data_IF_091345032493
#
_entry.id   IF_091345032493
#
_cell.length_a   1.000
_cell.length_b   1.000
_cell.length_c   1.000
_cell.angle_alpha   90.00
_cell.angle_beta   90.00
_cell.angle_gamma   90.00
#
_symmetry.space_group_name_H-M   'P 1'
#
loop_
_entity.id
_entity.type
_entity.pdbx_description
1 polymer ?
#
# COMPACT_ATOMS: atom_id res chain seq x y z
N UNK A 1 -15.57 -12.21 -0.11
CA UNK A 1 -13.97 -11.86 -1.27
C UNK A 1 -13.35 -13.27 -1.31
N UNK A 2 -12.72 -13.41 -2.24
CA UNK A 2 -12.43 -15.07 -2.66
C UNK A 2 -10.66 -14.51 -3.25
N UNK A 3 -9.86 -15.34 -2.96
CA UNK A 3 -8.69 -15.33 -3.59
C UNK A 3 -8.24 -16.61 -4.37
N UNK A 4 -8.02 -16.76 -5.37
CA UNK A 4 -7.51 -17.77 -5.55
C UNK A 4 -5.87 -17.51 -6.50
N UNK A 5 -4.93 -18.82 -5.59
CA UNK A 5 -3.45 -19.02 -6.39
C UNK A 5 -3.49 -19.40 -7.74
N UNK A 6 -2.88 -18.50 -8.84
CA UNK A 6 -3.04 -19.64 -10.05
C UNK A 6 -1.45 -19.98 -10.30
N UNK A 7 -0.19 -19.32 -10.27
CA UNK A 7 0.90 -20.21 -10.72
C UNK A 7 1.73 -19.70 -9.28
N UNK A 8 3.20 -20.53 -9.55
CA UNK A 8 3.98 -20.42 -8.21
C UNK A 8 5.07 -20.30 -9.26
N UNK A 9 6.07 -19.10 -8.94
CA UNK A 9 8.02 -19.09 -9.80
C UNK A 9 8.62 -20.87 -9.07
N UNK A 10 9.36 -21.15 -9.63
CA UNK A 10 10.13 -23.01 -9.74
C UNK A 10 11.14 -22.66 -8.67
N UNK A 11 11.59 -20.97 -8.56
CA UNK A 11 13.08 -20.82 -8.18
C UNK A 11 12.57 -19.77 -7.03
N UNK A 12 11.74 -19.51 -6.90
CA UNK A 12 11.47 -18.71 -5.66
C UNK A 12 9.96 -18.45 -4.54
N UNK A 13 9.61 -18.17 -3.71
CA UNK A 13 8.21 -18.28 -3.28
C UNK A 13 7.31 -16.98 -4.32
N UNK A 14 7.85 -16.18 -5.05
CA UNK A 14 6.66 -15.38 -5.98
C UNK A 14 5.47 -16.23 -6.59
N UNK A 15 4.46 -15.68 -6.26
CA UNK A 15 3.48 -16.55 -6.73
C UNK A 15 2.51 -15.48 -7.74
N UNK A 16 1.43 -15.94 -8.62
CA UNK A 16 0.24 -14.89 -9.02
C UNK A 16 -0.99 -15.92 -8.26
N UNK A 17 -2.17 -14.72 -8.09
CA UNK A 17 -3.24 -15.05 -7.87
C UNK A 17 -4.40 -14.14 -8.29
N UNK A 18 -5.66 -14.23 -8.00
CA UNK A 18 -6.30 -13.56 -8.39
C UNK A 18 -7.27 -13.14 -7.42
N UNK A 19 -7.74 -11.93 -6.72
CA UNK A 19 -8.79 -11.62 -5.77
C UNK A 19 -9.67 -11.16 -6.43
N UNK A 20 -10.96 -11.74 -5.83
CA UNK A 20 -12.21 -10.99 -6.27
C UNK A 20 -12.92 -10.52 -5.19
N UNK A 21 -13.51 -9.31 -5.64
CA UNK A 21 -14.16 -8.89 -4.85
C UNK A 21 -15.53 -8.22 -5.38
N UNK A 22 -16.53 -7.82 -4.63
CA UNK A 22 -17.84 -7.50 -5.42
C UNK A 22 -17.93 -6.34 -6.45
N UNK A 23 -16.39 -5.24 -6.31
CA UNK A 23 -16.13 -4.47 -7.05
C UNK A 23 -15.02 -4.54 -8.32
N UNK A 24 -14.81 -5.67 -8.26
CA UNK A 24 -13.91 -7.00 -9.46
C UNK A 24 -13.04 -7.62 -9.09
N UNK A 25 -12.52 -7.55 -10.25
CA UNK A 25 -10.94 -8.60 -9.61
C UNK A 25 -9.75 -8.50 -9.59
N UNK A 26 -8.53 -8.43 -9.01
CA UNK A 26 -7.49 -7.81 -8.88
C UNK A 26 -6.30 -8.75 -9.26
N UNK A 27 -5.71 -9.06 -10.42
CA UNK A 27 -4.51 -9.89 -10.45
C UNK A 27 -3.46 -9.91 -9.79
N UNK A 28 -2.91 -10.48 -8.55
CA UNK A 28 -1.89 -10.45 -8.15
C UNK A 28 -0.42 -11.00 -9.14
N UNK A 29 0.91 -10.53 -8.12
CA UNK A 29 0.72 -9.72 -7.32
C UNK A 29 1.03 -7.84 -7.99
N UNK A 30 -0.23 -7.13 -6.97
CA UNK A 30 -0.40 -5.75 -7.19
C UNK A 30 0.08 -5.02 -6.27
N UNK A 31 0.14 -3.51 -7.32
CA UNK A 31 0.84 -2.59 -6.36
C UNK A 31 -0.59 -1.18 -6.43
N UNK A 32 -0.83 -0.58 -4.98
CA UNK A 32 -2.33 -0.12 -5.12
C UNK A 32 -1.66 1.81 -5.04
N UNK A 33 -2.23 2.70 -5.59
CA UNK A 33 -2.35 3.80 -6.22
C UNK A 33 -2.76 3.90 -4.57
N UNK A 34 -2.37 5.26 -3.84
CA UNK A 34 -2.14 5.71 -2.79
C UNK A 34 -3.20 7.29 -3.01
N UNK A 35 -4.54 6.76 -2.34
CA UNK A 35 -5.62 7.89 -2.36
C UNK A 35 -6.06 8.70 -0.84
N UNK A 36 -4.98 9.36 -0.47
CA UNK A 36 -5.00 9.63 0.91
C UNK A 36 -6.62 10.11 1.46
N UNK A 37 -7.11 11.04 0.41
CA UNK A 37 -8.25 11.58 0.68
C UNK A 37 -9.47 11.37 -0.06
N UNK A 38 -9.53 10.69 -0.89
CA UNK A 38 -10.72 10.36 -1.71
C UNK A 38 -10.34 10.90 -2.88
N UNK A 39 -8.70 11.04 -3.37
CA UNK A 39 -7.89 11.44 -4.35
C UNK A 39 -6.53 10.81 -4.67
N UNK A 40 -6.14 9.93 -5.59
CA UNK A 40 -5.13 10.03 -6.11
C UNK A 40 -3.94 11.37 -6.54
N UNK A 41 -2.86 11.66 -5.72
CA UNK A 41 -2.89 12.96 -6.03
C UNK A 41 -2.41 13.57 -7.07
N UNK A 42 -3.20 14.25 -7.69
CA UNK A 42 -2.40 15.24 -9.20
C UNK A 42 -3.21 14.11 -10.56
N UNK A 43 -3.81 12.54 -9.89
CA UNK A 43 -4.14 11.92 -11.40
C UNK A 43 -5.64 12.16 -11.48
N UNK A 44 -6.55 11.83 -12.72
CA UNK A 44 -7.80 11.66 -12.46
C UNK A 44 -7.97 9.77 -12.70
N UNK A 45 -9.54 10.11 -12.05
CA UNK A 45 -9.73 8.47 -12.12
C UNK A 45 -9.76 7.72 -13.47
N UNK A 46 -10.22 8.84 -14.46
CA UNK A 46 -10.01 8.10 -15.70
C UNK A 46 -8.60 7.71 -15.98
N UNK A 47 -7.64 8.35 -15.84
CA UNK A 47 -5.92 8.02 -16.46
C UNK A 47 -5.84 6.51 -15.43
N UNK A 48 -6.22 7.09 -13.92
CA UNK A 48 -6.04 5.81 -13.31
C UNK A 48 -6.07 4.53 -13.98
N UNK A 49 -7.40 4.15 -15.05
CA UNK A 49 -8.30 3.16 -15.08
C UNK A 49 -8.00 3.47 -16.23
N UNK A 50 -7.55 3.57 -17.25
CA UNK A 50 -7.26 3.64 -18.80
C UNK A 50 -6.02 3.75 -19.33
N UNK A 51 -5.13 4.17 -18.20
CA UNK A 51 -3.92 4.48 -18.46
C UNK A 51 -2.87 4.04 -17.72
N UNK A 52 -2.92 3.89 -16.77
CA UNK A 52 -2.42 3.60 -15.61
C UNK A 52 -2.27 1.95 -15.31
N UNK A 53 -3.74 1.95 -15.72
CA UNK A 53 -4.55 0.13 -15.29
C UNK A 53 -4.21 -0.06 -13.78
N UNK A 54 -5.37 0.74 -13.39
CA UNK A 54 -5.30 0.34 -11.58
C UNK A 54 -6.38 -0.40 -11.63
N UNK A 55 -6.33 -1.68 -10.80
CA UNK A 55 -7.08 -2.10 -10.51
C UNK A 55 -7.97 -2.43 -8.89
N UNK A 56 -7.21 -1.52 -8.16
CA UNK A 56 -7.34 -1.50 -6.99
C UNK A 56 -7.14 -0.14 -6.29
N UNK A 57 -7.19 1.19 -5.59
CA UNK A 57 -6.69 2.12 -4.93
C UNK A 57 -6.26 1.67 -3.83
N UNK A 58 -5.95 2.73 -2.63
CA UNK A 58 -5.91 2.71 -1.12
C UNK A 58 -6.06 3.82 -0.47
N UNK A 59 -7.07 3.75 0.38
CA UNK A 59 -7.83 5.27 1.41
C UNK A 59 -7.31 5.16 2.62
N UNK A 60 -7.07 6.41 3.37
CA UNK A 60 -6.65 6.27 4.38
C UNK A 60 -7.43 6.55 5.72
N UNK A 61 -7.73 5.93 6.26
CA UNK A 61 -9.07 5.72 7.31
C UNK A 61 -8.84 6.75 8.16
N UNK A 62 -7.98 7.40 8.77
CA UNK A 62 -7.34 8.18 9.82
C UNK A 62 -7.92 9.78 8.91
N UNK A 63 -7.51 9.71 7.44
CA UNK A 63 -7.67 10.85 6.74
C UNK A 63 -9.28 11.24 6.54
N UNK A 64 -9.58 9.93 5.84
CA UNK A 64 -11.14 10.08 5.62
C UNK A 64 -12.13 10.56 7.06
N UNK A 65 -12.04 9.92 8.14
CA UNK A 65 -12.23 9.70 9.23
C UNK A 65 -12.58 11.48 9.88
N UNK A 66 -11.52 11.84 9.56
CA UNK A 66 -11.19 13.58 10.06
C UNK A 66 -11.23 14.50 8.87
N UNK A 67 -11.53 14.13 7.45
CA UNK A 67 -11.86 15.12 6.39
C UNK A 67 -12.42 14.45 5.22
N UNK A 68 -13.64 13.94 4.62
CA UNK A 68 -14.55 14.46 4.53
C UNK A 68 -14.99 14.51 6.14
N UNK A 69 -15.27 13.48 6.88
CA UNK A 69 -16.04 13.14 8.13
C UNK A 69 -16.74 11.92 7.56
N UNK A 70 -17.28 11.60 8.73
CA UNK A 70 -18.36 9.93 8.56
C UNK A 70 -19.42 10.26 8.43
N UNK A 71 -20.04 11.39 8.55
CA UNK A 71 -21.52 11.85 8.38
C UNK A 71 -21.64 12.32 6.70
N UNK A 72 -20.34 12.87 6.27
CA UNK A 72 -20.05 13.41 5.05
C UNK A 72 -20.54 11.82 4.04
N UNK A 73 -19.71 10.94 4.16
CA UNK A 73 -19.22 9.55 3.60
C UNK A 73 -20.49 8.59 3.65
N UNK A 74 -20.83 8.54 4.92
CA UNK A 74 -22.08 8.09 5.49
C UNK A 74 -23.78 8.13 4.20
N UNK A 75 -23.91 10.21 3.99
CA UNK A 75 -24.59 10.71 3.49
C UNK A 75 -24.21 10.18 1.69
N UNK A 76 -23.36 10.52 1.41
CA UNK A 76 -22.99 9.68 -0.24
C UNK A 76 -23.02 8.79 -0.43
N UNK A 77 -23.39 7.55 0.30
CA UNK A 77 -23.48 6.04 0.28
C UNK A 77 -21.92 5.11 0.32
N UNK A 78 -20.89 5.90 0.85
CA UNK A 78 -19.84 5.02 0.79
C UNK A 78 -18.76 6.59 -0.01
N UNK A 79 -16.85 5.33 0.21
CA UNK A 79 -16.68 5.90 -0.59
C UNK A 79 -16.17 6.13 -2.16
N UNK A 80 -16.66 4.49 -2.63
CA UNK A 80 -16.96 4.30 -3.79
C UNK A 80 -17.62 5.37 -4.55
N UNK A 81 -18.91 5.69 -4.32
CA UNK A 81 -19.74 6.71 -4.63
C UNK A 81 -19.44 8.10 -4.32
N UNK A 82 -18.70 8.81 -3.56
CA UNK A 82 -18.26 10.08 -3.04
C UNK A 82 -17.14 10.28 -3.92
N UNK A 83 -16.32 9.32 -4.04
CA UNK A 83 -14.67 9.82 -5.15
C UNK A 83 -15.40 9.19 -6.60
N UNK A 84 -16.18 8.55 -6.79
CA UNK A 84 -16.87 8.08 -8.17
C UNK A 84 -15.43 6.78 -8.82
N UNK A 85 -15.63 6.40 -7.94
CA UNK A 85 -14.58 5.00 -7.81
C UNK A 85 -15.08 3.61 -7.71
N UNK A 86 -15.15 2.73 -9.29
CA UNK A 86 -15.60 1.84 -9.83
C UNK A 86 -15.31 0.26 -9.40
N UNK A 87 -13.94 0.64 -8.69
CA UNK A 87 -12.95 -0.97 -8.82
C UNK A 87 -12.91 -0.73 -7.52
N UNK A 88 -12.03 -1.71 -6.75
CA UNK A 88 -11.82 -2.59 -5.88
C UNK A 88 -11.02 -1.20 -4.39
N UNK A 89 -11.31 -0.99 -3.56
CA UNK A 89 -10.54 0.19 -2.55
C UNK A 89 -10.87 -1.36 -1.34
N UNK A 90 -9.17 -0.65 -1.17
CA UNK A 90 -8.41 -0.93 0.32
C UNK A 90 -8.22 0.36 1.19
N UNK A 91 -8.67 0.29 2.58
CA UNK A 91 -8.29 1.13 3.68
C UNK A 91 -7.66 0.47 4.80
N UNK A 92 -6.73 1.59 4.95
CA UNK A 92 -5.90 1.10 6.05
C UNK A 92 -6.55 1.34 7.55
N UNK A 93 -5.88 0.38 8.76
CA UNK A 93 -6.21 0.78 10.31
C UNK A 93 -6.40 1.89 10.60
N UNK A 94 -5.56 3.04 10.11
CA UNK A 94 -5.33 4.57 10.66
C UNK A 94 -4.42 4.70 11.85
N UNK A 95 -3.90 3.46 12.09
CA UNK A 95 -2.58 3.54 13.41
C UNK A 95 -1.68 4.12 13.00
N UNK A 96 -1.18 3.85 11.91
CA UNK A 96 0.35 4.60 11.74
C UNK A 96 -0.04 6.05 11.41
N UNK A 97 -0.87 6.51 10.63
CA UNK A 97 -1.15 8.09 10.73
C UNK A 97 -1.56 8.98 12.04
N UNK A 98 -2.11 8.25 13.22
CA UNK A 98 -2.52 8.27 14.45
C UNK A 98 -0.77 8.31 15.19
N UNK A 99 0.31 7.60 14.70
CA UNK A 99 1.64 7.50 15.34
C UNK A 99 2.81 8.77 14.70
N UNK A 100 1.84 8.72 13.41
CA UNK A 100 3.45 9.54 12.84
C UNK A 100 2.98 11.19 12.79
N UNK A 101 1.53 11.58 12.46
CA UNK A 101 0.91 12.68 12.50
C UNK A 101 0.46 13.56 13.34
N UNK A 102 -0.04 12.96 15.14
CA UNK A 102 -0.81 13.10 16.02
C UNK A 102 0.72 13.68 17.35
N UNK A 103 1.17 14.57 17.79
CA UNK A 103 2.22 14.97 18.43
C UNK A 103 1.62 14.60 20.04
N UNK A 104 0.35 14.30 20.40
CA UNK A 104 -0.40 14.03 21.40
C UNK A 104 -1.21 12.64 21.34
N UNK A 105 -0.63 11.76 21.94
CA UNK A 105 -1.44 10.45 21.18
C UNK A 105 -0.84 9.65 22.69
N UNK A 106 -1.96 8.97 23.04
CA UNK A 106 -1.89 8.13 24.25
C UNK A 106 -2.67 6.77 23.98
N UNK A 107 -1.78 5.75 23.72
CA UNK A 107 -1.95 3.86 23.95
C UNK A 107 -3.02 3.76 25.26
N UNK A 108 -3.76 2.68 25.15
CA UNK A 108 -4.75 2.57 26.19
C UNK A 108 -5.54 0.94 25.73
N UNK A 109 -5.63 0.45 27.15
CA UNK A 109 -6.35 -1.41 26.85
C UNK A 109 -7.56 -0.75 25.19
N UNK A 110 -8.02 0.13 25.83
CA UNK A 110 -9.49 0.41 25.54
C UNK A 110 -9.22 0.95 23.34
N UNK A 111 -8.18 1.60 23.62
CA UNK A 111 -7.68 2.03 22.08
C UNK A 111 -6.98 3.38 21.98
N UNK A 112 -6.32 4.13 20.68
CA UNK A 112 -5.53 4.93 20.95
C UNK A 112 -6.66 6.54 21.07
N UNK A 113 -5.88 7.26 21.98
CA UNK A 113 -6.39 8.66 22.27
C UNK A 113 -5.34 9.79 21.25
N UNK A 114 -6.05 10.86 20.62
CA UNK A 114 -5.02 11.28 19.55
C UNK A 114 -6.14 12.66 19.16
N UNK A 115 -4.76 13.88 19.10
CA UNK A 115 -5.31 15.16 18.30
C UNK A 115 -5.56 14.80 17.06
N UNK A 116 -6.46 15.61 16.27
CA UNK A 116 -6.46 15.91 14.86
C UNK A 116 -5.47 16.63 14.83
N UNK A 117 -4.77 16.75 13.72
CA UNK A 117 -3.60 17.18 12.92
C UNK A 117 -4.07 18.61 12.53
N UNK A 118 -5.73 18.96 11.83
CA UNK A 118 -6.51 19.96 11.21
C UNK A 118 -6.64 21.04 12.06
N UNK A 119 -7.29 20.40 13.12
CA UNK A 119 -8.03 21.66 14.17
C UNK A 119 -7.56 21.19 15.69
N UNK A 120 -6.84 20.50 16.19
CA UNK A 120 -6.60 20.33 17.28
C UNK A 120 -7.38 19.28 18.15
N UNK A 121 -8.68 19.13 17.78
CA UNK A 121 -9.81 18.35 18.21
C UNK A 121 -9.35 16.85 18.51
N UNK A 122 -10.15 16.61 19.78
CA UNK A 122 -9.21 15.09 20.34
C UNK A 122 -10.81 14.28 20.14
N UNK A 123 -9.77 13.11 19.42
CA UNK A 123 -10.17 11.83 19.20
C UNK A 123 -9.77 10.48 19.56
N UNK A 124 -10.74 9.88 19.48
CA UNK A 124 -10.33 8.28 20.12
C UNK A 124 -10.57 6.89 18.81
N UNK A 125 -9.77 5.97 18.50
CA UNK A 125 -9.94 5.10 18.03
C UNK A 125 -9.99 3.79 18.93
N UNK A 126 -11.17 3.13 18.97
CA UNK A 126 -11.35 1.66 20.19
C UNK A 126 -11.27 0.89 18.67
N UNK A 127 -10.56 -0.81 18.60
CA UNK A 127 -11.19 -1.39 17.93
C UNK A 127 -12.76 -1.62 16.98
N UNK A 128 -13.31 -1.67 17.82
CA UNK A 128 -14.91 -1.14 17.49
C UNK A 128 -15.48 -0.05 16.32
N UNK A 129 -14.89 1.10 17.96
CA UNK A 129 -15.39 2.33 16.86
C UNK A 129 -14.78 2.59 15.08
N UNK A 130 -13.54 1.63 15.18
CA UNK A 130 -12.29 1.96 14.13
C UNK A 130 -13.46 0.84 13.10
N UNK A 131 -13.92 -0.47 13.29
CA UNK A 131 -14.45 -0.98 12.72
C UNK A 131 -15.56 -0.49 12.14
N UNK A 132 -16.42 0.20 13.03
CA UNK A 132 -17.65 1.00 12.53
C UNK A 132 -17.36 2.40 11.42
N UNK A 133 -16.21 2.78 11.84
CA UNK A 133 -15.24 3.82 10.68
C UNK A 133 -15.11 3.21 9.69
N UNK A 134 -15.10 2.39 9.30
CA UNK A 134 -14.70 1.36 8.16
C UNK A 134 -15.85 0.83 7.18
N UNK A 135 -16.64 0.27 8.40
CA UNK A 135 -18.41 0.03 7.71
C UNK A 135 -18.44 1.22 7.02
N UNK A 136 -18.54 2.52 7.55
CA UNK A 136 -19.09 4.00 6.98
C UNK A 136 -18.36 4.38 5.28
N UNK A 137 -16.70 4.30 5.73
CA UNK A 137 -15.77 4.64 4.33
C UNK A 137 -16.43 3.57 3.66
N UNK A 138 -16.48 2.19 3.50
CA UNK A 138 -17.29 0.79 2.62
C UNK A 138 -15.92 0.53 1.55
N UNK A 139 -14.73 0.72 1.86
CA UNK A 139 -13.95 0.21 1.49
C UNK A 139 -14.13 -1.38 1.45
N UNK A 140 -13.48 -2.36 0.28
CA UNK A 140 -13.97 -4.03 -0.19
C UNK A 140 -12.99 -4.72 0.97
N UNK A 141 -11.62 -3.96 1.12
CA UNK A 141 -10.87 -4.42 2.40
C UNK A 141 -10.67 -3.59 3.07
N UNK A 142 -10.79 -4.05 4.53
CA UNK A 142 -10.75 -3.43 5.54
C UNK A 142 -9.42 -3.59 6.45
N UNK A 143 -8.86 -2.79 7.02
CA UNK A 143 -7.27 -3.27 8.31
C UNK A 143 -8.21 -3.75 9.41
N UNK A 144 -7.73 -4.14 10.72
CA UNK A 144 -7.45 -4.44 11.84
C UNK A 144 -6.76 -3.06 12.72
N UNK A 145 -7.15 -2.45 13.24
CA UNK A 145 -6.61 -1.60 14.39
C UNK A 145 -5.42 -2.03 14.84
N UNK A 146 -4.15 -1.41 14.99
CA UNK A 146 -2.68 -1.90 15.17
C UNK A 146 -2.42 -0.99 15.96
N UNK A 147 -1.01 -1.13 16.66
CA UNK A 147 0.13 -0.34 16.96
C UNK A 147 1.36 -0.26 16.24
N UNK A 148 1.50 0.56 15.26
CA UNK A 148 2.45 0.30 14.38
C UNK A 148 3.95 1.05 15.41
N UNK A 149 4.73 0.09 16.18
CA UNK A 149 6.18 0.46 17.01
C UNK A 149 7.25 1.11 15.79
N UNK A 150 7.71 2.23 15.98
CA UNK A 150 8.97 2.29 15.88
C UNK A 150 9.85 1.12 15.28
N UNK A 151 10.46 1.30 13.70
CA UNK A 151 11.82 -0.40 13.59
C UNK A 151 12.97 0.35 14.53
N UNK A 152 13.23 1.18 15.34
CA UNK A 152 14.28 0.96 16.13
C UNK A 152 13.89 0.24 17.72
N UNK A 153 12.66 -0.09 18.03
CA UNK A 153 12.02 -0.39 19.04
C UNK A 153 12.51 -1.31 19.71
N UNK A 154 12.76 -1.20 21.10
CA UNK A 154 13.29 -2.81 22.08
C UNK A 154 12.44 -3.54 22.38
N UNK A 155 13.15 -4.95 22.68
CA UNK A 155 12.35 -5.70 22.26
C UNK A 155 11.33 -5.92 23.47
N UNK A 156 10.97 -5.31 24.56
CA UNK A 156 10.27 -5.12 25.62
C UNK A 156 9.07 -4.31 24.78
N UNK A 157 9.76 -2.69 24.67
CA UNK A 157 8.48 -2.55 23.80
C UNK A 157 8.09 -3.25 22.54
N UNK A 158 8.53 -3.62 22.09
CA UNK A 158 8.00 -4.62 20.44
C UNK A 158 6.84 -5.62 21.31
N UNK A 159 7.36 -6.58 22.09
CA UNK A 159 6.64 -6.98 22.89
C UNK A 159 5.25 -6.60 23.69
N UNK A 160 5.43 -5.61 23.92
CA UNK A 160 4.16 -4.98 24.41
C UNK A 160 3.26 -4.45 23.73
N UNK A 161 3.77 -4.12 22.46
CA UNK A 161 2.83 -3.36 21.56
C UNK A 161 2.37 -4.90 20.99
N UNK A 162 3.15 -5.39 20.49
CA UNK A 162 2.26 -6.67 19.67
C UNK A 162 1.22 -7.14 20.89
N UNK A 163 1.54 -7.57 22.10
CA UNK A 163 0.56 -8.31 23.04
C UNK A 163 -1.21 -7.19 22.97
N UNK A 164 -1.01 -6.15 22.83
CA UNK A 164 -1.12 -4.85 22.90
C UNK A 164 -2.50 -4.99 21.54
N UNK A 165 -1.99 -4.94 20.20
CA UNK A 165 -2.27 -5.01 18.82
C UNK A 165 -2.89 -6.59 18.74
N UNK A 166 -2.84 -7.67 19.38
CA UNK A 166 -3.59 -8.95 19.53
C UNK A 166 -4.59 -8.74 20.45
N UNK A 167 -4.97 -8.12 21.34
CA UNK A 167 -6.00 -7.88 22.04
C UNK A 167 -6.63 -6.83 21.34
N UNK A 168 -6.73 -6.15 20.35
CA UNK A 168 -7.09 -5.02 19.69
C UNK A 168 -7.58 -5.51 18.58
N UNK A 169 -6.62 -6.62 17.80
CA UNK A 169 -7.19 -7.76 16.84
C UNK A 169 -8.07 -8.56 17.02
N UNK A 170 -8.35 -9.32 18.19
CA UNK A 170 -9.87 -10.21 18.45
C UNK A 170 -10.82 -9.47 19.12
N UNK A 171 -10.78 -8.08 19.11
CA UNK A 171 -11.77 -7.03 19.70
C UNK A 171 -12.11 -6.66 18.26
N UNK A 172 -11.57 -6.27 17.32
CA UNK A 172 -11.80 -5.96 15.65
C UNK A 172 -12.79 -7.47 14.95
N UNK A 173 -12.38 -8.19 15.17
CA UNK A 173 -12.83 -9.31 14.59
C UNK A 173 -14.13 -9.58 15.34
N UNK A 174 -14.28 -9.79 16.23
CA UNK A 174 -15.66 -10.32 17.00
C UNK A 174 -16.57 -8.60 16.35
N UNK A 175 -16.44 -7.44 16.67
CA UNK A 175 -16.80 -6.54 16.79
C UNK A 175 -17.48 -6.65 14.82
N UNK A 176 -16.35 -6.71 13.95
CA UNK A 176 -16.60 -7.35 12.53
C UNK A 176 -17.35 -8.21 11.92
N UNK A 177 -17.31 -9.38 12.82
CA UNK A 177 -18.22 -10.25 12.74
C UNK A 177 -19.54 -10.11 13.24
N UNK A 178 -19.89 -9.39 14.34
CA UNK A 178 -21.09 -8.92 14.74
C UNK A 178 -22.12 -7.60 13.70
N UNK A 179 -21.29 -7.29 13.12
CA UNK A 179 -21.73 -5.90 12.08
C UNK A 179 -22.21 -5.91 10.77
N UNK A 180 -22.73 -5.74 10.03
CA UNK A 180 -23.17 -6.33 8.59
C UNK A 180 -22.50 -4.83 7.35
N UNK A 181 -22.43 -4.95 6.47
CA UNK A 181 -22.08 -3.85 5.78
C UNK A 181 -22.80 -2.76 5.08
N UNK A 182 -22.64 -1.74 5.09
CA UNK A 182 -23.87 -0.40 4.86
C UNK A 182 -24.30 -0.41 3.45
N UNK A 183 -23.80 -1.05 2.27
CA UNK A 183 -24.04 -0.56 0.75
C UNK A 183 -24.17 -1.64 0.51
N UNK A 184 -24.32 -2.50 1.01
CA UNK A 184 -24.89 -4.00 -0.18
C UNK A 184 -23.85 -4.69 -0.68
N UNK A 185 -23.07 -5.06 -0.43
CA UNK A 185 -21.81 -5.91 -0.97
C UNK A 185 -20.69 -5.58 0.33
N UNK A 186 -20.19 -7.16 0.07
CA UNK A 186 -19.23 -7.63 1.26
C UNK A 186 -18.14 -7.13 1.35
N UNK A 187 -17.62 -6.87 2.34
CA UNK A 187 -16.54 -6.42 3.17
C UNK A 187 -15.08 -7.51 3.85
N UNK A 188 -14.13 -7.17 3.29
CA UNK A 188 -13.04 -8.21 3.84
C UNK A 188 -12.35 -7.90 5.21
N UNK A 189 -11.61 -7.77 6.12
CA UNK A 189 -11.19 -8.11 7.12
C UNK A 189 -9.64 -8.53 7.17
N UNK A 190 -9.03 -7.79 7.06
CA UNK A 190 -7.26 -8.53 7.09
C UNK A 190 -6.92 -8.18 8.74
N UNK A 191 -6.13 -9.01 9.31
CA UNK A 191 -5.00 -9.03 10.33
C UNK A 191 -4.05 -8.11 9.93
N UNK A 192 -3.46 -7.60 10.97
CA UNK A 192 -1.89 -6.67 11.03
C UNK A 192 -0.84 -7.92 11.70
N UNK A 193 -0.09 -8.28 10.92
CA UNK A 193 1.10 -8.91 11.89
C UNK A 193 1.94 -7.78 12.37
N UNK A 194 2.06 -8.01 13.41
CA UNK A 194 3.21 -6.77 13.75
C UNK A 194 4.57 -7.64 14.63
N UNK A 195 5.36 -7.16 15.28
CA UNK A 195 6.64 -7.74 15.92
C UNK A 195 7.85 -7.32 15.64
N UNK A 196 7.99 -5.90 15.31
CA UNK A 196 8.72 -4.81 14.89
C UNK A 196 9.99 -6.05 13.90
N UNK A 197 11.40 -6.03 14.38
CA UNK A 197 12.68 -6.82 13.55
C UNK A 197 12.98 -7.45 14.12
N UNK A 198 12.16 -8.35 15.12
CA UNK A 198 11.81 -9.55 15.70
C UNK A 198 11.85 -11.11 15.44
N UNK A 199 12.03 -11.82 15.20
CA UNK A 199 11.89 -13.21 14.37
C UNK A 199 10.51 -13.88 15.15
N UNK A 200 11.08 -14.01 16.18
CA UNK A 200 10.12 -14.49 17.74
C UNK A 200 8.77 -13.74 17.62
N UNK A 201 8.54 -12.64 18.11
CA UNK A 201 7.62 -11.97 18.01
C UNK A 201 6.87 -11.83 16.69
N UNK A 202 7.48 -11.57 15.38
CA UNK A 202 6.75 -11.70 14.32
C UNK A 202 5.92 -13.54 13.85
N UNK A 203 6.48 -14.39 14.53
CA UNK A 203 6.49 -16.40 14.44
C UNK A 203 5.19 -16.12 15.43
N UNK A 204 5.14 -15.67 16.59
CA UNK A 204 3.85 -15.11 17.10
C UNK A 204 2.73 -14.62 16.63
N UNK A 205 3.33 -13.14 16.43
CA UNK A 205 1.86 -12.24 15.38
C UNK A 205 1.38 -13.09 14.52
N UNK A 206 2.28 -13.72 13.52
CA UNK A 206 1.49 -14.14 11.92
C UNK A 206 0.77 -15.30 12.88
N UNK A 207 1.17 -16.69 13.98
CA UNK A 207 0.55 -17.69 14.17
C UNK A 207 -0.48 -17.02 14.97
N UNK A 208 -0.68 -16.27 15.42
CA UNK A 208 -1.88 -15.92 16.37
C UNK A 208 -3.09 -15.26 15.37
N UNK A 209 -2.81 -14.27 14.25
CA UNK A 209 -3.43 -14.50 13.02
C UNK A 209 -3.88 -14.76 11.95
N UNK A 210 -2.82 -15.91 11.92
CA UNK A 210 -3.39 -17.01 10.82
C UNK A 210 -4.59 -18.08 11.63
N UNK A 211 -4.43 -18.29 12.73
CA UNK A 211 -5.59 -19.09 13.84
C UNK A 211 -7.08 -18.46 13.84
N UNK A 212 -6.70 -17.07 13.45
CA UNK A 212 -8.47 -16.40 13.20
C UNK A 212 -9.36 -16.29 11.24
N UNK A 213 -7.95 -17.24 10.80
CA UNK A 213 -8.65 -17.60 9.26
C UNK A 213 -9.65 -16.21 8.88
N UNK A 214 -9.04 -15.68 8.67
CA UNK A 214 -9.20 -14.38 7.81
C UNK A 214 -9.51 -14.53 6.27
N UNK A 215 -9.54 -13.60 5.23
CA UNK A 215 -10.12 -13.55 4.03
C UNK A 215 -8.55 -12.77 3.14
N UNK A 216 -7.28 -12.70 3.98
CA UNK A 216 -6.42 -12.38 3.74
C UNK A 216 -5.01 -11.81 5.13
N UNK A 217 -4.26 -11.56 4.79
CA UNK A 217 -3.47 -11.02 6.09
C UNK A 217 -2.49 -9.90 5.38
N UNK A 218 -2.16 -8.61 6.36
CA UNK A 218 -1.17 -7.62 6.03
C UNK A 218 -0.25 -7.50 7.13
N UNK A 219 1.25 -7.65 6.67
CA UNK A 219 2.49 -7.52 7.15
C UNK A 219 3.00 -5.71 7.53
N UNK A 220 2.61 -5.49 8.80
CA UNK A 220 2.43 -3.90 9.11
C UNK A 220 4.29 -4.03 9.76
N UNK A 221 4.45 -2.68 10.50
CA UNK A 221 5.61 -2.45 11.16
C UNK A 221 7.04 -2.98 10.61
N UNK A 222 7.10 -2.72 8.75
CA UNK A 222 8.18 -2.80 8.07
C UNK A 222 8.53 -1.25 7.59
N UNK A 223 9.37 -1.15 6.98
CA UNK A 223 9.75 0.19 6.45
C UNK A 223 9.70 1.35 7.15
N UNK A 224 10.01 1.15 8.54
CA UNK A 224 9.56 2.16 9.58
C UNK A 224 11.04 2.97 10.08
N UNK A 225 12.12 2.52 9.44
CA UNK A 225 13.60 3.40 9.88
C UNK A 225 14.51 2.07 9.74
N UNK A 226 13.91 0.55 10.14
CA UNK A 226 14.80 -0.66 10.00
C UNK A 226 15.33 -1.08 8.48
N UNK A 227 17.17 -0.95 8.94
CA UNK A 227 17.51 -1.57 7.47
C UNK A 227 16.72 -2.76 6.47
N UNK A 228 16.84 -2.70 5.30
CA UNK A 228 16.31 -3.12 4.22
C UNK A 228 16.68 -4.63 4.38
N UNK A 229 17.43 -5.35 4.74
CA UNK A 229 17.81 -6.44 4.98
C UNK A 229 17.28 -7.06 6.05
N UNK A 230 17.22 -6.47 7.41
CA UNK A 230 15.74 -6.74 8.45
C UNK A 230 14.85 -7.44 7.81
N UNK A 231 13.73 -5.89 7.21
CA UNK A 231 12.81 -6.28 6.48
C UNK A 231 12.62 -7.68 6.05
N UNK A 232 13.23 -7.88 4.77
CA UNK A 232 13.55 -9.12 4.17
C UNK A 232 13.23 -10.19 4.82
N UNK A 233 14.79 -10.17 6.00
CA UNK A 233 14.11 -11.68 6.96
C UNK A 233 13.31 -11.45 7.83
N UNK A 234 12.24 -10.53 7.80
CA UNK A 234 11.14 -10.93 8.54
C UNK A 234 10.11 -11.26 7.76
N UNK A 235 10.16 -10.95 6.12
CA UNK A 235 9.25 -11.30 5.68
C UNK A 235 9.25 -13.19 5.23
N UNK A 236 10.73 -13.91 5.33
CA UNK A 236 11.22 -14.70 5.33
C UNK A 236 11.19 -15.81 6.45
N UNK A 237 10.66 -14.99 7.64
CA UNK A 237 10.12 -15.76 8.78
C UNK A 237 8.46 -15.39 8.72
N UNK A 238 7.44 -14.66 8.00
CA UNK A 238 6.04 -14.44 8.39
C UNK A 238 5.61 -15.33 7.10
N UNK A 239 6.05 -14.91 5.98
CA UNK A 239 5.48 -15.50 4.66
C UNK A 239 4.89 -16.99 4.68
N UNK A 240 6.00 -18.11 4.79
CA UNK A 240 5.82 -19.41 5.19
C UNK A 240 4.66 -19.81 6.13
N UNK A 241 4.58 -18.84 6.93
CA UNK A 241 3.26 -19.43 8.17
C UNK A 241 1.80 -19.01 7.38
N UNK A 242 1.82 -18.11 6.69
CA UNK A 242 0.37 -17.44 6.01
C UNK A 242 -0.16 -18.59 5.52
N UNK A 243 -1.30 -18.89 5.53
CA UNK A 243 -1.94 -19.34 4.32
C UNK A 243 -1.41 -19.34 2.75
N UNK A 244 -1.48 -20.62 2.34
CA UNK A 244 -1.23 -20.28 1.11
C UNK A 244 -2.34 -19.89 0.02
N UNK A 245 -3.32 -20.21 0.21
CA UNK A 245 -4.93 -19.93 -0.25
C UNK A 245 -5.14 -18.28 0.59
N UNK A 246 -4.29 -17.77 0.91
CA UNK A 246 -4.97 -15.72 1.43
C UNK A 246 -4.05 -15.49 0.91
N UNK A 247 -4.07 -13.84 0.17
CA UNK A 247 -3.14 -13.04 0.13
C UNK A 247 -2.60 -12.19 1.03
N UNK A 248 -1.46 -11.97 0.50
CA UNK A 248 0.02 -11.39 1.81
C UNK A 248 -0.35 -9.58 0.99
N UNK A 249 -0.17 -8.89 1.92
CA UNK A 249 -0.17 -7.15 2.25
C UNK A 249 0.93 -6.90 2.72
N UNK A 250 2.14 -6.48 1.82
CA UNK A 250 3.02 -5.35 2.75
C UNK A 250 2.93 -4.09 2.85
N UNK A 251 2.64 -3.66 3.40
CA UNK A 251 2.05 -2.22 4.08
C UNK A 251 3.19 -0.94 3.95
N UNK A 252 2.96 -0.24 3.54
CA UNK A 252 3.67 1.18 3.38
C UNK A 252 5.01 0.67 2.14
N UNK A 253 5.42 -0.56 1.65
CA UNK A 253 6.65 -0.97 0.60
C UNK A 253 6.16 -0.77 -0.52
N UNK A 254 7.29 -0.19 -1.24
CA UNK A 254 8.00 0.84 -0.88
C UNK A 254 9.16 1.23 -2.60
N UNK A 255 9.96 0.95 -2.77
CA UNK A 255 11.17 1.32 -3.91
C UNK A 255 10.37 -0.08 -4.67
N UNK A 256 10.87 0.55 -5.83
CA UNK A 256 10.92 -0.80 -7.40
C UNK A 256 11.32 -1.94 -6.83
N UNK A 257 12.53 -2.28 -6.44
CA UNK A 257 13.75 -2.97 -6.08
C UNK A 257 12.76 -3.67 -4.78
N UNK A 258 12.63 -3.21 -3.24
CA UNK A 258 12.16 -3.63 -2.25
C UNK A 258 10.65 -4.30 -2.53
N UNK A 259 9.73 -4.05 -4.35
CA UNK A 259 8.59 -4.72 -4.35
C UNK A 259 9.04 -5.91 -4.90
N UNK A 260 10.01 -6.31 -6.18
CA UNK A 260 10.74 -7.16 -6.47
C UNK A 260 11.35 -8.36 -5.05
N UNK A 261 11.88 -7.75 -4.24
CA UNK A 261 12.63 -8.46 -3.47
C UNK A 261 11.36 -9.47 -2.37
N UNK A 262 10.52 -8.18 -1.95
CA UNK A 262 8.69 -8.77 -1.24
C UNK A 262 8.19 -10.16 -2.18
N UNK A 263 8.12 -9.89 -3.32
CA UNK A 263 7.31 -10.94 -4.60
C UNK A 263 7.95 -11.97 -4.79
N UNK A 264 9.61 -11.84 -4.14
CA UNK A 264 10.29 -13.03 -4.09
C UNK A 264 9.95 -14.06 -3.17
N UNK A 265 9.48 -13.59 -2.33
CA UNK A 265 9.39 -14.06 -0.54
C UNK A 265 7.81 -14.28 -0.36
N UNK A 266 6.86 -14.22 -1.59
CA UNK A 266 5.85 -14.44 -1.29
C UNK A 266 4.63 -13.16 -1.35
N UNK A 267 4.99 -11.94 -1.45
CA UNK A 267 4.26 -11.18 -0.86
C UNK A 267 3.55 -10.61 -2.73
N UNK A 268 2.33 -10.76 -1.81
CA UNK A 268 1.46 -10.47 -3.24
C UNK A 268 0.78 -9.07 -3.60
N UNK A 269 0.24 -7.99 -2.06
CA UNK A 269 -0.10 -6.74 -2.60
C UNK A 269 0.71 -5.67 -1.64
N UNK A 270 0.92 -4.52 -2.69
CA UNK A 270 1.69 -3.42 -2.45
C UNK A 270 0.81 -2.23 -2.21
N UNK A 271 1.30 -0.89 -1.22
CA UNK A 271 1.46 -0.25 -1.56
C UNK A 271 2.46 0.73 -1.35
N UNK A 272 2.80 2.40 -1.58
CA UNK A 272 3.17 3.36 -0.92
C UNK A 272 3.01 4.48 -1.33
N UNK A 273 3.67 5.70 -1.04
CA UNK A 273 3.36 7.08 -1.27
C UNK A 273 4.25 7.26 -2.35
N UNK A 274 5.56 6.91 -2.37
CA UNK A 274 6.29 7.06 -3.18
C UNK A 274 6.38 7.43 -4.28
N UNK A 275 5.89 6.62 -5.44
CA UNK A 275 5.84 7.08 -7.04
C UNK A 275 4.71 8.58 -7.17
N UNK A 276 3.99 8.85 -6.16
CA UNK A 276 3.46 10.40 -6.50
C UNK A 276 4.12 11.38 -5.31
N UNK A 277 4.56 10.78 -4.42
CA UNK A 277 5.79 11.77 -3.46
C UNK A 277 6.88 12.35 -4.40
N UNK A 278 7.79 11.44 -4.79
CA UNK A 278 8.52 11.51 -5.71
C UNK A 278 8.62 12.30 -6.91
N UNK A 279 7.45 11.38 -7.53
CA UNK A 279 7.45 12.06 -8.49
C UNK A 279 6.96 13.68 -8.70
N UNK A 280 6.52 14.54 -7.91
CA UNK A 280 6.22 15.52 -7.64
C UNK A 280 7.49 16.50 -7.09
N UNK A 281 8.21 15.94 -6.80
CA UNK A 281 9.32 16.03 -6.17
C UNK A 281 10.81 16.11 -7.41
N UNK A 282 10.19 15.82 -8.46
CA UNK A 282 11.04 15.71 -10.02
C UNK A 282 12.02 14.28 -9.78
N UNK A 283 11.97 12.96 -9.04
CA UNK A 283 12.57 11.74 -9.22
C UNK A 283 11.50 10.78 -10.13
N UNK A 284 12.08 10.07 -11.19
CA UNK A 284 10.91 9.07 -12.03
C UNK A 284 12.02 8.21 -11.74
N UNK A 285 11.26 7.24 -11.71
CA UNK A 285 11.37 5.11 -11.89
C UNK A 285 11.31 5.02 -13.12
N UNK A 286 12.39 4.21 -14.07
CA UNK A 286 12.46 3.52 -15.12
C UNK A 286 13.10 2.48 -15.28
N UNK A 287 12.75 1.57 -16.44
CA UNK A 287 13.47 0.34 -16.99
C UNK A 287 15.08 0.73 -16.42
N UNK A 288 15.65 1.64 -16.73
CA UNK A 288 16.69 2.08 -17.26
C UNK A 288 17.62 2.43 -16.23
N UNK A 289 16.70 2.89 -15.11
CA UNK A 289 17.02 3.56 -13.65
C UNK A 289 16.02 4.81 -13.32
N UNK A 290 17.06 5.50 -12.34
CA UNK A 290 16.55 6.33 -11.55
C UNK A 290 17.03 8.02 -12.21
N UNK A 291 15.24 8.42 -12.53
CA UNK A 291 15.93 9.82 -13.49
C UNK A 291 16.00 11.19 -12.27
N UNK A 292 16.61 11.95 -11.75
CA UNK A 292 16.62 13.10 -11.47
C UNK A 292 15.88 14.10 -12.57
N UNK A 293 14.64 14.76 -12.51
CA UNK A 293 14.45 15.72 -13.75
C UNK A 293 14.89 17.04 -13.48
N UNK A 294 15.29 17.41 -12.42
CA UNK A 294 15.80 18.77 -12.13
C UNK A 294 17.10 18.70 -12.58
N UNK A 295 17.63 17.49 -13.09
CA UNK A 295 19.31 17.81 -13.26
C UNK A 295 19.56 18.64 -14.63
N UNK A 296 20.35 19.48 -14.80
CA UNK A 296 20.99 20.31 -15.73
C UNK A 296 21.31 19.06 -17.28
N UNK A 297 21.33 18.16 -17.54
CA UNK A 297 21.59 17.12 -18.62
C UNK A 297 20.54 17.05 -19.12
N UNK A 298 19.18 17.27 -18.66
CA UNK A 298 17.77 17.01 -19.29
C UNK A 298 17.25 18.43 -20.01
N UNK A 299 18.51 19.66 -20.30
CA UNK A 299 17.58 21.14 -20.54
C UNK A 299 18.16 20.64 -21.79
N UNK A 300 17.97 20.15 -22.51
CA UNK A 300 18.70 20.06 -23.98
C UNK A 300 18.08 18.44 -24.88
N UNK A 301 17.31 17.75 -23.68
CA UNK A 301 17.24 15.56 -23.49
C UNK A 301 15.29 16.12 -24.63
N UNK A 302 14.89 16.22 -26.07
CA UNK A 302 14.31 16.12 -26.63
C UNK A 302 13.38 14.81 -26.79
N UNK A 303 14.20 13.79 -26.45
CA UNK A 303 13.60 12.57 -26.61
C UNK A 303 12.54 12.23 -25.74
N UNK A 304 11.80 11.18 -26.12
CA UNK A 304 10.29 11.10 -25.32
C UNK A 304 10.85 11.05 -23.57
N UNK A 305 9.90 11.42 -23.05
CA UNK A 305 10.28 11.13 -21.07
C UNK A 305 10.99 9.80 -21.23
N UNK A 306 9.75 8.68 -21.37
CA UNK A 306 10.55 7.33 -21.24
C UNK A 306 9.87 6.41 -21.94
N UNK A 307 11.13 6.27 -23.15
CA UNK A 307 10.48 5.27 -24.56
C UNK A 307 10.21 4.18 -24.05
N UNK A 308 10.38 3.79 -22.71
CA UNK A 308 9.88 2.35 -22.55
C UNK A 308 8.64 2.01 -21.49
N UNK A 309 8.14 3.62 -21.30
CA UNK A 309 7.21 3.73 -20.37
C UNK A 309 5.83 3.25 -21.03
N UNK A 310 4.79 3.10 -20.60
CA UNK A 310 3.35 2.98 -20.94
C UNK A 310 2.52 3.22 -20.70
N UNK A 311 2.59 4.80 -19.76
CA UNK A 311 1.75 5.74 -19.80
C UNK A 311 1.87 6.72 -20.79
N UNK A 312 0.89 7.72 -21.35
CA UNK A 312 0.75 8.40 -22.46
C UNK A 312 1.31 9.89 -22.07
N UNK A 313 2.13 9.93 -20.85
CA UNK A 313 2.72 11.37 -21.05
C UNK A 313 4.30 10.76 -21.07
N UNK A 314 4.64 9.54 -20.96
CA UNK A 314 6.13 8.99 -21.62
C UNK A 314 6.52 9.41 -22.82
N UNK A 315 5.12 9.34 -23.70
CA UNK A 315 5.39 9.79 -25.30
C UNK A 315 5.57 10.91 -25.83
N UNK A 316 4.10 11.43 -25.02
CA UNK A 316 3.78 12.88 -25.57
C UNK A 316 4.66 13.95 -24.68
N UNK A 317 5.56 13.92 -23.91
CA UNK A 317 5.94 15.25 -23.60
C UNK A 317 8.32 14.24 -23.50
N UNK A 318 8.76 15.78 -23.26
CA UNK A 318 10.23 15.31 -23.89
C UNK A 318 10.54 15.25 -22.46
N UNK A 319 12.15 15.05 -22.11
CA UNK A 319 12.30 15.53 -20.81
C UNK A 319 12.93 16.60 -20.39
N UNK A 320 13.54 17.57 -21.48
CA UNK A 320 13.73 19.22 -21.85
C UNK A 320 12.19 20.13 -21.06
N UNK A 321 11.33 19.11 -21.75
CA UNK A 321 9.78 20.12 -21.64
C UNK A 321 9.80 19.84 -20.10
N UNK A 322 9.53 18.18 -19.22
CA UNK A 322 9.67 18.28 -18.20
C UNK A 322 10.34 18.77 -17.32
N UNK A 323 11.57 18.83 -17.26
CA UNK A 323 12.21 19.77 -16.61
C UNK A 323 12.50 20.87 -16.30
N UNK A 324 11.57 21.77 -17.96
CA UNK A 324 11.47 23.05 -17.77
C UNK A 324 10.23 23.16 -16.97
N UNK A 325 9.58 22.40 -16.64
CA UNK A 325 7.97 22.55 -15.83
C UNK A 325 8.32 22.38 -14.49
N UNK A 326 9.37 21.56 -14.11
CA UNK A 326 10.10 21.62 -12.90
C UNK A 326 10.53 22.44 -12.47
N UNK A 327 11.84 23.40 -13.35
CA UNK A 327 12.82 24.32 -12.68
C UNK A 327 11.80 25.88 -12.78
N UNK A 328 10.73 25.98 -13.68
CA UNK A 328 9.71 26.53 -13.67
C UNK A 328 8.68 26.54 -12.34
N UNK A 329 8.65 25.80 -11.58
CA UNK A 329 7.54 25.87 -10.25
C UNK A 329 6.39 25.12 -10.73
N UNK A 330 6.11 24.73 -11.90
CA UNK A 330 4.61 24.42 -12.80
C UNK A 330 4.41 23.36 -11.64
N UNK A 331 2.88 22.90 -11.39
CA UNK A 331 1.57 22.31 -10.81
C UNK A 331 2.38 21.05 -11.73
N UNK A 332 1.85 20.91 -13.04
CA UNK A 332 1.86 20.19 -14.25
C UNK A 332 3.34 18.99 -14.28
N UNK A 333 4.33 19.58 -14.11
CA UNK A 333 5.47 18.83 -13.58
C UNK A 333 4.86 17.73 -12.40
N UNK A 334 4.52 18.35 -11.82
CA UNK A 334 3.85 16.88 -10.61
C UNK A 334 2.81 16.16 -10.97
N UNK A 335 2.02 16.47 -11.79
CA UNK A 335 0.80 15.61 -12.48
C UNK A 335 1.73 14.63 -13.64
N UNK A 336 2.72 15.20 -14.53
CA UNK A 336 3.10 14.00 -15.82
C UNK A 336 3.95 12.98 -14.92
N UNK A 337 4.48 13.54 -13.59
CA UNK A 337 5.82 13.01 -13.21
C UNK A 337 5.24 11.73 -11.80
N UNK A 338 4.06 12.12 -11.72
CA UNK A 338 2.94 11.43 -10.88
C UNK A 338 2.48 10.22 -11.67
N UNK A 339 1.98 10.23 -12.33
CA UNK A 339 1.16 9.56 -13.55
C UNK A 339 2.48 8.54 -14.52
N UNK A 340 3.52 8.59 -14.65
CA UNK A 340 4.80 8.17 -15.02
C UNK A 340 4.82 7.62 -14.57
N UNK A 341 5.06 7.34 -12.73
CA UNK A 341 5.77 6.98 -12.03
C UNK A 341 4.91 5.53 -11.50
N UNK A 342 3.19 6.26 -11.39
CA UNK A 342 2.27 5.08 -11.20
C UNK A 342 2.13 3.84 -12.06
N UNK A 343 2.41 4.31 -13.67
CA UNK A 343 2.26 3.62 -14.92
C UNK A 343 3.40 2.62 -14.56
N UNK A 344 4.87 3.27 -14.29
CA UNK A 344 5.82 2.13 -14.20
C UNK A 344 5.41 1.19 -13.04
N UNK A 345 5.23 1.68 -12.21
CA UNK A 345 5.02 0.61 -10.85
C UNK A 345 4.01 -0.27 -10.86
N UNK A 346 2.73 -0.08 -11.83
CA UNK A 346 1.89 -1.01 -12.29
C UNK A 346 2.43 -1.89 -13.08
N UNK A 347 3.03 -1.70 -14.30
CA UNK A 347 4.00 -2.10 -15.47
C UNK A 347 4.82 -2.77 -14.61
N UNK A 348 5.84 -2.57 -13.47
CA UNK A 348 6.37 -3.53 -12.88
C UNK A 348 6.01 -5.03 -12.52
N UNK A 349 4.66 -4.70 -11.61
CA UNK A 349 4.28 -5.88 -11.38
C UNK A 349 3.58 -6.54 -11.88
N UNK A 350 2.77 -6.16 -13.42
CA UNK A 350 2.34 -7.03 -14.81
C UNK A 350 3.58 -7.78 -14.94
N UNK A 351 4.95 -6.89 -15.49
CA UNK A 351 6.01 -7.97 -15.56
C UNK A 351 6.57 -9.06 -14.79
N UNK A 352 6.48 -8.68 -13.37
CA UNK A 352 6.58 -9.66 -12.79
C UNK A 352 5.56 -10.95 -12.52
N UNK A 353 4.28 -11.19 -12.67
CA UNK A 353 3.50 -11.79 -13.06
C UNK A 353 4.10 -12.58 -14.28
N UNK A 354 4.22 -11.59 -15.51
CA UNK A 354 4.46 -12.76 -16.68
C UNK A 354 5.41 -13.60 -16.43
N UNK A 355 6.61 -12.96 -15.77
CA UNK A 355 8.00 -13.49 -15.37
C UNK A 355 7.79 -14.92 -14.28
N UNK A 356 6.61 -14.80 -13.62
CA UNK A 356 6.21 -15.64 -12.47
C UNK A 356 5.49 -16.86 -13.31
N UNK A 357 4.72 -16.45 -14.21
CA UNK A 357 3.90 -17.10 -14.99
C UNK A 357 4.54 -18.52 -16.02
N UNK A 358 5.83 -17.81 -16.62
CA UNK A 358 7.14 -18.47 -17.43
C UNK A 358 7.73 -18.77 -16.58
N UNK A 359 8.38 -18.97 -14.86
CA UNK A 359 9.00 -19.51 -14.05
C UNK A 359 10.72 -19.05 -14.54
N UNK A 360 10.84 -17.72 -14.91
CA UNK A 360 12.05 -17.51 -14.79
C UNK A 360 12.08 -15.95 -14.26
N UNK A 361 11.07 -15.69 -13.21
CA UNK A 361 10.99 -14.32 -12.16
C UNK A 361 11.99 -14.41 -11.51
N UNK A 362 12.69 -15.25 -10.90
CA UNK A 362 14.59 -15.04 -10.00
C UNK A 362 15.27 -14.41 -10.57
N UNK A 363 15.81 -15.38 -11.60
CA UNK A 363 16.47 -14.63 -12.69
C UNK A 363 16.05 -12.82 -13.43
N UNK A 364 14.87 -13.00 -13.55
CA UNK A 364 14.49 -11.91 -14.31
C UNK A 364 14.49 -10.16 -13.35
N UNK A 365 14.59 -10.73 -12.06
CA UNK A 365 14.42 -10.31 -10.82
C UNK A 365 15.65 -9.71 -10.60
N UNK A 366 16.90 -10.60 -10.38
CA UNK A 366 17.94 -10.71 -9.89
C UNK A 366 18.59 -9.46 -11.02
N UNK A 367 18.56 -8.98 -12.37
CA UNK A 367 18.94 -8.71 -13.33
C UNK A 367 18.18 -7.28 -13.34
N UNK A 368 16.82 -7.38 -12.89
CA UNK A 368 16.21 -6.08 -13.05
C UNK A 368 16.40 -5.15 -12.09
N UNK A 369 16.53 -5.77 -10.51
CA UNK A 369 16.92 -4.83 -9.80
C UNK A 369 18.08 -3.94 -9.80
N UNK A 370 19.11 -5.03 -10.16
CA UNK A 370 20.68 -4.28 -10.67
C UNK A 370 20.56 -2.89 -11.35
N UNK A 371 19.39 -3.15 -12.64
CA UNK A 371 19.25 -1.77 -13.58
C UNK A 371 18.61 -0.79 -13.39
N UNK A 372 17.25 -0.64 -12.56
CA UNK A 372 16.04 -0.12 -12.12
C UNK A 372 17.03 0.46 -10.66
N UNK A 373 17.76 0.22 -10.25
CA UNK A 373 18.55 0.91 -9.11
C UNK A 373 19.41 1.90 -9.48
N UNK A 374 19.98 1.86 -10.96
CA UNK A 374 21.04 2.65 -10.95
C UNK A 374 20.57 4.49 -11.36
N UNK A 375 21.47 4.96 -10.82
CA UNK A 375 21.25 6.61 -11.46
C UNK A 375 21.07 7.47 -12.96
N UNK A 376 20.72 7.48 -12.96
CA UNK A 376 21.03 8.45 -14.33
C UNK A 376 21.14 9.42 -14.15
#
# INVERSE_FOLDING_TARGET
MKFVKTHNDPNSSARCGIITTDHGQIETPIFMPVGTVGSVKGIYHRDLKDDIKAEIILGNTYHLYLRPGLDVLKAAGGLHKFESWDRPILTDSGGFQVFSLSPIRKLTEDGCIFRSHIDGSRHVFTPENNMDTQRIIGADIVMALDECCPGDATFEYAKKSLKLTQRWLDRCVKHFDATEPLYGYSQALFPIVQGCVYPELRREAVEHAAALDREGYAIGGLAVGEPTEKMYEMLEVVCPILPEDKPRYLMGVGTPANILEAISRGVDMFDCVMPTRNGRNGMLFTWDGIMNMKNKKWADDFSPLDPKGTSFVDHTYTKAYVRHLFVAGEIFAGQIASEHNLAFYLDLVREARKHIKAGDFKAWKDETVRRITTRL
#
